data_IF_767946747066
#
_entry.id   IF_767946747066
#
_cell.length_a   1.000
_cell.length_b   1.000
_cell.length_c   1.000
_cell.angle_alpha   90.00
_cell.angle_beta   90.00
_cell.angle_gamma   90.00
#
_symmetry.space_group_name_H-M   'P 1'
#
loop_
_entity.id
_entity.type
_entity.pdbx_description
1 polymer ?
#
# COMPACT_ATOMS: atom_id res chain seq x y z
N UNK A 1 -40.66 -2.23 56.49
CA UNK A 1 -39.90 -2.42 57.83
C UNK A 1 -38.76 -3.12 57.07
N UNK A 2 -37.49 -3.14 57.21
CA UNK A 2 -36.06 -3.74 57.70
C UNK A 2 -35.31 -4.88 56.43
N UNK A 3 -34.71 -4.98 56.54
CA UNK A 3 -33.73 -5.53 55.53
C UNK A 3 -33.43 -7.13 55.93
N UNK A 4 -32.81 -7.67 54.83
CA UNK A 4 -31.23 -8.28 54.84
C UNK A 4 -31.01 -8.73 53.49
N UNK A 5 -29.78 -8.45 52.75
CA UNK A 5 -28.68 -8.50 52.62
C UNK A 5 -28.27 -10.11 52.74
N UNK A 6 -27.74 -10.64 51.91
CA UNK A 6 -26.84 -12.16 51.40
C UNK A 6 -27.42 -12.21 50.10
N UNK A 7 -26.19 -11.80 49.06
CA UNK A 7 -26.17 -12.77 47.71
C UNK A 7 -24.59 -12.47 47.08
N UNK A 8 -23.68 -12.21 47.86
CA UNK A 8 -21.99 -11.64 47.25
C UNK A 8 -22.09 -12.92 46.56
N UNK A 9 -21.53 -12.66 44.60
CA UNK A 9 -20.49 -12.82 43.78
C UNK A 9 -19.35 -14.25 43.81
N UNK A 10 -19.70 -14.60 42.53
CA UNK A 10 -18.79 -16.11 42.20
C UNK A 10 -18.56 -15.37 40.93
N UNK A 11 -17.66 -14.76 40.60
CA UNK A 11 -16.92 -15.35 39.24
C UNK A 11 -15.98 -15.92 39.52
N UNK A 12 -15.51 -16.49 38.14
CA UNK A 12 -14.34 -17.97 37.79
C UNK A 12 -12.97 -17.01 38.39
N UNK A 13 -12.11 -18.07 39.08
CA UNK A 13 -10.41 -17.60 39.33
C UNK A 13 -9.86 -17.23 38.18
N UNK A 14 -9.25 -16.29 38.06
CA UNK A 14 -7.97 -15.77 37.24
C UNK A 14 -6.25 -16.70 37.30
N UNK A 15 -6.76 -17.30 36.33
CA UNK A 15 -4.98 -18.22 36.00
C UNK A 15 -3.97 -16.60 36.54
N UNK A 16 -3.60 -16.98 37.19
CA UNK A 16 -1.95 -16.00 37.53
C UNK A 16 -0.84 -17.37 37.60
N UNK A 17 -0.10 -17.28 36.61
CA UNK A 17 1.14 -17.90 36.90
C UNK A 17 1.79 -16.22 36.38
N UNK A 18 3.14 -16.25 37.01
CA UNK A 18 3.97 -15.44 36.79
C UNK A 18 5.34 -16.47 36.53
N UNK A 19 5.77 -16.41 35.01
CA UNK A 19 6.85 -17.09 34.68
C UNK A 19 8.56 -15.94 34.90
N UNK A 20 8.74 -16.34 36.27
CA UNK A 20 10.29 -15.59 36.65
C UNK A 20 11.06 -15.77 35.21
N UNK A 21 11.72 -15.00 34.59
CA UNK A 21 12.75 -15.01 33.89
C UNK A 21 14.29 -15.12 34.26
N UNK A 22 15.22 -15.65 34.15
CA UNK A 22 16.23 -15.77 34.61
C UNK A 22 17.71 -14.67 34.07
N UNK A 23 18.16 -13.67 35.25
CA UNK A 23 19.86 -13.45 34.73
C UNK A 23 20.25 -12.51 33.88
N UNK A 24 20.37 -11.42 34.15
CA UNK A 24 21.26 -10.56 32.86
C UNK A 24 22.99 -10.96 33.03
N UNK A 25 23.25 -10.91 31.82
CA UNK A 25 25.17 -11.09 31.83
C UNK A 25 25.65 -11.24 30.26
N UNK A 26 26.18 -9.86 29.97
CA UNK A 26 26.90 -9.52 28.53
C UNK A 26 25.98 -9.10 27.30
N UNK A 27 26.98 -7.75 27.06
CA UNK A 27 26.86 -6.83 25.90
C UNK A 27 28.28 -7.58 25.09
N UNK A 28 28.25 -7.68 24.12
CA UNK A 28 28.13 -6.70 23.07
C UNK A 28 28.31 -7.78 21.41
N UNK A 29 27.65 -7.22 20.46
CA UNK A 29 27.66 -7.49 19.00
C UNK A 29 26.95 -6.69 18.21
N UNK A 30 26.94 -5.82 17.64
CA UNK A 30 25.76 -5.22 17.27
C UNK A 30 25.17 -6.21 15.91
N UNK A 31 24.16 -7.22 16.46
CA UNK A 31 22.93 -7.35 14.84
C UNK A 31 22.60 -6.68 13.97
N UNK A 32 23.60 -6.80 13.16
CA UNK A 32 22.83 -6.65 11.46
C UNK A 32 21.32 -6.75 11.47
N UNK A 33 20.03 -5.67 11.45
CA UNK A 33 18.96 -5.95 11.56
C UNK A 33 18.87 -6.67 10.17
N UNK A 34 17.84 -7.90 10.32
CA UNK A 34 17.57 -8.72 9.20
C UNK A 34 17.01 -7.96 7.68
N UNK A 35 17.52 -7.85 6.86
CA UNK A 35 17.27 -8.00 5.75
C UNK A 35 15.97 -8.85 5.19
N UNK A 36 15.17 -7.96 4.61
CA UNK A 36 13.93 -9.49 4.26
C UNK A 36 14.04 -10.65 3.00
N UNK A 37 15.47 -10.24 3.11
CA UNK A 37 16.31 -11.07 1.68
C UNK A 37 16.38 -12.49 2.69
N UNK A 38 16.46 -12.79 3.77
CA UNK A 38 16.59 -14.25 4.25
C UNK A 38 15.33 -14.63 5.39
N UNK A 39 14.53 -15.69 4.58
CA UNK A 39 13.84 -16.70 5.65
C UNK A 39 14.48 -17.17 6.65
N UNK A 40 13.96 -17.76 7.64
CA UNK A 40 14.79 -18.15 8.51
C UNK A 40 15.30 -19.60 7.98
N UNK A 41 14.60 -20.52 7.35
CA UNK A 41 15.15 -21.67 6.99
C UNK A 41 15.92 -21.96 5.63
N UNK A 42 17.14 -20.48 5.15
CA UNK A 42 17.72 -20.52 4.30
C UNK A 42 17.14 -20.30 2.79
N UNK A 43 16.48 -20.23 2.54
CA UNK A 43 15.58 -20.10 1.26
C UNK A 43 16.12 -18.16 0.63
N UNK A 44 16.34 -18.00 -0.90
CA UNK A 44 16.63 -16.87 -1.09
C UNK A 44 15.32 -16.54 -1.44
N UNK A 45 14.78 -15.09 -1.30
CA UNK A 45 13.20 -14.18 -1.29
C UNK A 45 13.39 -14.75 -2.47
N UNK A 46 13.69 -14.40 -3.50
CA UNK A 46 13.64 -14.18 -5.13
C UNK A 46 13.62 -16.07 -5.66
N UNK A 47 13.47 -17.05 -4.98
CA UNK A 47 12.84 -18.50 -5.23
C UNK A 47 11.97 -18.37 -4.43
N UNK A 48 11.68 -17.85 -3.29
CA UNK A 48 9.89 -17.72 -3.23
C UNK A 48 9.24 -16.67 -3.75
N UNK A 49 9.54 -15.66 -4.20
CA UNK A 49 9.11 -14.78 -5.21
C UNK A 49 8.37 -15.22 -6.82
N UNK A 50 9.15 -16.50 -7.05
CA UNK A 50 8.88 -17.27 -8.52
C UNK A 50 7.84 -17.46 -7.72
N UNK A 51 7.42 -18.74 -6.86
CA UNK A 51 6.21 -19.46 -6.04
C UNK A 51 5.74 -18.57 -6.47
N UNK A 52 5.39 -17.52 -5.66
CA UNK A 52 4.32 -16.26 -5.20
C UNK A 52 4.26 -15.99 -6.32
N UNK A 53 4.47 -15.18 -7.64
CA UNK A 53 4.07 -14.64 -9.11
C UNK A 53 3.52 -16.37 -9.78
N UNK A 54 3.97 -17.65 -9.30
CA UNK A 54 3.38 -18.64 -9.86
C UNK A 54 2.01 -18.93 -9.60
N UNK A 55 1.82 -18.71 -8.06
CA UNK A 55 0.39 -19.95 -7.64
C UNK A 55 0.06 -18.46 -6.69
N UNK A 56 0.14 -17.38 -6.65
CA UNK A 56 -0.44 -16.73 -5.16
C UNK A 56 -0.73 -15.05 -5.60
N UNK A 57 0.23 -14.54 -6.19
CA UNK A 57 -0.26 -13.39 -7.10
C UNK A 57 -1.42 -13.14 -7.89
N UNK A 58 -2.46 -12.34 -7.37
CA UNK A 58 -3.85 -12.11 -8.03
C UNK A 58 -4.00 -11.72 -9.13
N UNK A 59 -3.26 -11.76 -10.25
CA UNK A 59 -3.13 -11.79 -11.51
C UNK A 59 -4.31 -10.71 -12.46
N UNK A 60 -5.37 -11.78 -12.24
CA UNK A 60 -6.21 -11.57 -12.50
C UNK A 60 -6.90 -10.16 -12.26
N UNK A 61 -7.23 -10.80 -10.60
CA UNK A 61 -7.95 -9.35 -9.84
C UNK A 61 -7.55 -8.33 -10.11
N UNK A 62 -5.74 -8.15 -10.33
CA UNK A 62 -5.45 -7.01 -10.88
C UNK A 62 -5.71 -6.54 -12.50
N UNK A 63 -5.55 -7.39 -13.01
CA UNK A 63 -6.19 -7.26 -14.18
C UNK A 63 -7.50 -6.27 -14.40
N UNK A 64 -8.30 -7.34 -13.90
CA UNK A 64 -9.79 -6.53 -13.50
C UNK A 64 -9.74 -4.87 -13.20
N UNK A 65 -9.24 -5.49 -11.51
CA UNK A 65 -9.38 -3.92 -11.12
C UNK A 65 -8.47 -2.69 -12.01
N UNK A 66 -7.32 -2.72 -12.56
CA UNK A 66 -6.85 -1.81 -12.94
C UNK A 66 -7.34 -1.35 -14.65
N UNK A 67 -8.11 -2.19 -15.08
CA UNK A 67 -8.94 -1.77 -16.30
C UNK A 67 -10.42 -1.35 -16.08
N UNK A 68 -10.98 -1.25 -15.11
CA UNK A 68 -11.91 -0.74 -14.52
C UNK A 68 -13.34 -0.91 -15.87
N UNK A 69 -13.42 -2.35 -16.03
CA UNK A 69 -14.52 -2.64 -16.99
C UNK A 69 -14.13 -2.36 -18.32
N UNK A 70 -12.91 -2.10 -19.06
CA UNK A 70 -12.38 -1.96 -20.02
C UNK A 70 -11.96 -2.98 -20.61
N UNK A 71 -11.89 -4.38 -19.89
CA UNK A 71 -11.43 -5.39 -20.64
C UNK A 71 -11.26 -5.75 -21.88
N UNK A 72 -10.54 -6.32 -22.39
CA UNK A 72 -10.81 -6.70 -23.81
C UNK A 72 -12.09 -7.38 -24.05
N UNK A 73 -12.69 -8.29 -23.30
CA UNK A 73 -13.82 -8.89 -23.04
C UNK A 73 -14.99 -8.23 -22.87
N UNK A 74 -15.15 -7.09 -22.35
CA UNK A 74 -15.89 -5.86 -21.99
C UNK A 74 -16.96 -5.83 -23.18
N UNK A 75 -17.77 -6.16 -22.92
CA UNK A 75 -19.59 -6.28 -23.73
C UNK A 75 -19.86 -4.51 -23.96
N UNK A 76 -19.76 -4.39 -22.41
CA UNK A 76 -20.42 -2.50 -23.34
C UNK A 76 -20.13 -1.89 -24.77
N UNK A 77 -21.33 -0.76 -24.68
CA UNK A 77 -20.41 -0.30 -25.63
C UNK A 77 -19.17 1.05 -25.92
N UNK A 78 -19.21 1.60 -24.47
CA UNK A 78 -18.40 2.49 -24.18
C UNK A 78 -17.19 1.99 -23.59
N UNK A 79 -16.75 0.64 -23.65
CA UNK A 79 -15.60 0.10 -23.25
C UNK A 79 -14.33 0.11 -24.27
N UNK A 80 -12.90 0.83 -23.38
CA UNK A 80 -12.12 1.65 -23.91
C UNK A 80 -10.91 0.72 -24.24
N UNK A 81 -10.95 -0.64 -25.13
CA UNK A 81 -10.52 -1.79 -25.21
C UNK A 81 -8.69 -1.26 -25.30
N UNK A 82 -8.33 -0.25 -24.93
CA UNK A 82 -6.83 0.29 -25.23
C UNK A 82 -6.84 1.25 -23.80
N UNK A 83 -7.49 1.12 -22.80
CA UNK A 83 -7.15 1.26 -21.48
C UNK A 83 -6.43 1.08 -20.65
N UNK A 84 -6.15 -0.29 -20.78
CA UNK A 84 -5.03 -1.32 -19.59
C UNK A 84 -4.19 -1.05 -20.40
N UNK A 85 -3.96 -1.55 -21.35
CA UNK A 85 -2.82 -1.10 -23.07
C UNK A 85 -1.97 0.35 -22.54
N UNK A 86 -2.79 1.30 -21.87
CA UNK A 86 -2.23 2.29 -21.78
C UNK A 86 -1.60 2.98 -20.45
N UNK A 87 -1.40 1.92 -19.02
CA UNK A 87 -1.44 2.05 -17.97
C UNK A 87 0.17 1.65 -17.45
N UNK A 88 0.98 2.67 -17.11
CA UNK A 88 2.37 2.26 -16.96
C UNK A 88 2.11 1.31 -15.70
N UNK A 89 3.42 0.29 -15.92
CA UNK A 89 3.64 -0.52 -14.79
C UNK A 89 5.55 -0.21 -13.95
N UNK A 90 5.96 0.03 -13.33
CA UNK A 90 7.52 -0.06 -13.14
C UNK A 90 7.83 -1.38 -12.35
N UNK A 91 8.64 -1.82 -12.63
CA UNK A 91 9.13 -3.20 -12.28
C UNK A 91 10.75 -2.81 -11.73
N UNK A 92 10.69 -3.03 -10.39
CA UNK A 92 12.06 -2.92 -9.80
C UNK A 92 13.00 -4.27 -9.92
N UNK A 93 13.62 -4.42 -10.62
CA UNK A 93 14.56 -5.96 -10.17
C UNK A 93 15.75 -6.21 -9.95
N UNK A 94 16.60 -6.90 -9.47
CA UNK A 94 17.61 -7.53 -8.75
C UNK A 94 18.44 -6.40 -9.39
N UNK A 95 19.38 -5.77 -8.27
CA UNK A 95 20.36 -5.04 -8.39
C UNK A 95 19.34 -3.16 -8.32
N UNK A 96 18.20 -3.18 -7.78
CA UNK A 96 17.60 -2.08 -7.47
C UNK A 96 17.38 -1.73 -9.23
N UNK A 97 17.03 -1.74 -9.79
CA UNK A 97 16.81 -1.92 -11.81
C UNK A 97 15.75 -1.53 -11.59
N UNK A 98 15.50 0.51 -12.01
CA UNK A 98 13.82 0.28 -12.18
C UNK A 98 13.84 0.35 -13.86
N UNK A 99 12.62 -0.72 -14.28
CA UNK A 99 12.28 -0.90 -15.59
C UNK A 99 10.62 -0.11 -15.73
N UNK A 100 11.09 1.19 -16.07
CA UNK A 100 9.31 1.78 -16.19
C UNK A 100 9.22 1.96 -17.41
N UNK A 101 7.73 2.31 -17.47
CA UNK A 101 7.04 2.93 -18.92
C UNK A 101 7.08 1.26 -19.18
N UNK A 102 6.74 0.07 -18.62
CA UNK A 102 5.94 -1.11 -18.99
C UNK A 102 4.79 -1.09 -19.03
N UNK A 103 3.89 -1.66 -20.14
CA UNK A 103 2.31 -1.56 -20.08
C UNK A 103 1.88 -3.33 -20.60
N UNK A 104 1.10 -3.64 -20.40
CA UNK A 104 0.27 -4.79 -20.81
C UNK A 104 -0.83 -5.23 -21.81
N UNK A 105 -1.44 -5.79 -22.83
CA UNK A 105 -2.22 -6.06 -23.70
C UNK A 105 -3.43 -6.37 -22.82
N UNK A 106 -3.13 -7.57 -21.88
CA UNK A 106 -3.99 -8.62 -21.02
C UNK A 106 -3.72 -9.05 -20.02
N UNK A 107 -4.20 -8.97 -19.10
CA UNK A 107 -3.89 -10.27 -17.75
C UNK A 107 -2.89 -11.06 -18.12
N UNK A 108 -3.11 -11.83 -19.38
CA UNK A 108 -2.08 -12.86 -19.09
C UNK A 108 -0.60 -12.57 -20.00
N UNK A 109 -0.57 -11.42 -20.45
CA UNK A 109 0.58 -10.36 -20.92
C UNK A 109 1.71 -10.14 -19.31
N UNK A 110 0.51 -9.20 -18.66
CA UNK A 110 0.92 -9.03 -17.26
C UNK A 110 1.51 -10.15 -16.69
N UNK A 111 0.59 -11.47 -16.50
CA UNK A 111 0.65 -12.81 -16.02
C UNK A 111 2.35 -13.20 -16.21
N UNK A 112 2.54 -13.50 -17.52
CA UNK A 112 3.44 -13.79 -18.09
C UNK A 112 4.76 -13.04 -17.91
N UNK A 113 4.90 -11.85 -18.00
CA UNK A 113 5.76 -10.78 -17.46
C UNK A 113 6.02 -10.77 -16.26
N UNK A 114 5.78 -10.50 -15.29
CA UNK A 114 5.51 -11.07 -14.03
C UNK A 114 6.43 -12.37 -13.28
N UNK A 115 5.80 -13.55 -13.94
CA UNK A 115 6.61 -15.03 -13.93
C UNK A 115 8.01 -14.91 -14.28
N UNK A 116 8.34 -14.05 -15.17
CA UNK A 116 9.04 -14.53 -16.38
C UNK A 116 10.72 -13.54 -15.66
N UNK A 117 9.87 -11.90 -15.08
CA UNK A 117 10.89 -10.94 -14.34
C UNK A 117 10.98 -11.27 -13.27
N UNK A 118 9.83 -12.25 -12.45
CA UNK A 118 10.38 -11.87 -11.12
C UNK A 118 10.58 -10.35 -10.38
N UNK A 119 9.89 -9.63 -10.25
CA UNK A 119 10.43 -8.30 -10.00
C UNK A 119 10.41 -8.07 -8.30
N UNK A 120 11.04 -7.48 -7.72
CA UNK A 120 11.16 -7.57 -6.60
C UNK A 120 10.02 -6.36 -5.78
N UNK A 121 9.52 -5.12 -6.63
CA UNK A 121 8.36 -4.50 -6.42
C UNK A 121 7.93 -4.09 -7.99
N UNK A 122 6.24 -3.63 -7.72
CA UNK A 122 5.69 -3.19 -8.62
C UNK A 122 4.95 -2.19 -8.34
N UNK A 123 5.67 -0.98 -9.21
CA UNK A 123 4.74 0.33 -9.24
C UNK A 123 4.03 0.49 -9.68
N UNK A 124 2.88 1.07 -9.65
CA UNK A 124 1.59 1.32 -10.96
C UNK A 124 1.16 3.26 -10.87
N UNK A 125 1.69 3.10 -12.45
CA UNK A 125 1.79 4.04 -12.82
C UNK A 125 -0.03 4.94 -13.71
N UNK A 126 0.10 5.68 -14.15
CA UNK A 126 -0.84 6.51 -14.41
C UNK A 126 -1.44 5.47 -15.98
N UNK A 127 -2.89 5.37 -16.30
CA UNK A 127 -2.97 5.54 -17.54
C UNK A 127 -2.72 6.58 -18.79
N UNK A 128 -1.79 6.49 -19.77
CA UNK A 128 -1.59 7.52 -20.68
C UNK A 128 -2.30 7.67 -21.78
N UNK A 129 -1.86 8.71 -22.37
CA UNK A 129 -2.98 9.13 -24.05
C UNK A 129 -2.68 7.83 -25.06
N UNK A 130 -1.45 7.07 -24.51
CA UNK A 130 -1.06 6.36 -25.70
C UNK A 130 0.21 5.07 -25.03
N UNK A 131 0.55 4.06 -25.38
CA UNK A 131 1.06 2.82 -25.06
C UNK A 131 2.65 3.77 -24.25
N UNK A 132 2.95 3.44 -23.04
CA UNK A 132 3.72 3.30 -22.52
C UNK A 132 5.18 3.03 -22.87
N UNK A 133 4.96 1.94 -23.70
CA UNK A 133 6.15 1.32 -24.20
C UNK A 133 7.03 1.68 -25.42
N UNK A 134 5.49 2.75 -26.51
CA UNK A 134 5.76 3.82 -27.38
C UNK A 134 6.52 4.89 -27.49
N UNK A 135 6.35 5.14 -26.01
CA UNK A 135 6.87 6.96 -25.32
C UNK A 135 7.42 7.40 -26.66
N UNK A 136 8.74 6.89 -27.01
CA UNK A 136 9.54 7.16 -27.57
C UNK A 136 9.33 8.03 -29.26
N UNK A 137 8.26 7.52 -29.75
CA UNK A 137 7.71 7.70 -30.81
C UNK A 137 6.77 9.42 -30.87
N UNK A 138 6.57 9.81 -29.38
CA UNK A 138 6.11 11.28 -28.99
C UNK A 138 6.77 11.92 -28.90
N UNK A 139 6.63 12.99 -28.90
CA UNK A 139 7.83 14.54 -29.01
C UNK A 139 7.10 15.46 -28.19
N UNK A 140 7.65 16.48 -28.13
CA UNK A 140 7.14 18.06 -27.69
C UNK A 140 5.73 17.45 -26.79
N UNK A 141 5.62 17.06 -25.49
CA UNK A 141 4.97 16.85 -25.25
C UNK A 141 3.86 16.14 -25.31
N UNK A 142 3.21 15.43 -26.41
CA UNK A 142 2.48 14.70 -27.00
C UNK A 142 2.02 13.25 -26.50
N UNK A 143 2.88 12.50 -25.29
CA UNK A 143 2.76 11.81 -24.10
C UNK A 143 2.39 12.66 -22.95
N UNK A 144 1.39 12.02 -22.53
CA UNK A 144 0.49 12.71 -21.69
C UNK A 144 -0.12 11.67 -20.69
N UNK A 145 0.15 11.94 -19.07
CA UNK A 145 -1.28 11.15 -18.02
C UNK A 145 -2.59 11.59 -18.36
N UNK A 146 -3.06 11.05 -18.22
CA UNK A 146 -4.34 11.29 -18.45
C UNK A 146 -5.64 10.61 -17.19
N UNK A 147 -5.47 9.64 -16.60
CA UNK A 147 -5.86 8.94 -15.65
C UNK A 147 -4.92 8.61 -14.85
N UNK A 148 -5.66 8.93 -13.51
CA UNK A 148 -4.71 8.11 -12.32
C UNK A 148 -5.25 7.92 -11.03
N UNK A 149 -5.82 7.00 -10.40
CA UNK A 149 -5.96 7.31 -8.60
C UNK A 149 -5.55 8.25 -8.19
N UNK A 150 -6.64 8.77 -7.09
CA UNK A 150 -5.62 9.60 -6.05
C UNK A 150 -5.23 8.63 -4.58
N UNK A 151 -3.86 8.88 -4.79
CA UNK A 151 -3.50 8.32 -3.45
C UNK A 151 -2.58 8.85 -2.57
N UNK A 152 -3.14 8.15 -1.23
CA UNK A 152 -2.86 9.23 -0.14
C UNK A 152 -1.54 7.84 0.42
N UNK A 153 -0.31 8.24 0.76
CA UNK A 153 0.64 7.80 1.48
C UNK A 153 1.16 7.87 3.12
N UNK A 154 0.83 7.03 3.47
CA UNK A 154 1.35 7.55 4.75
C UNK A 154 2.23 6.47 6.02
N UNK A 155 3.32 7.33 6.17
CA UNK A 155 4.36 6.55 6.23
C UNK A 155 4.57 6.63 8.24
N UNK A 156 5.03 6.08 9.03
CA UNK A 156 5.12 5.80 10.07
C UNK A 156 6.26 7.01 10.87
N UNK A 157 7.23 7.28 10.13
CA UNK A 157 7.84 8.09 10.15
C UNK A 157 8.22 9.27 10.31
N UNK A 158 6.77 10.06 9.65
CA UNK A 158 6.15 11.27 9.90
C UNK A 158 5.57 11.43 11.43
N UNK A 159 5.65 10.62 12.08
CA UNK A 159 4.64 10.74 13.52
C UNK A 159 6.48 10.61 14.52
N UNK A 160 7.36 10.91 14.15
CA UNK A 160 8.95 10.86 14.96
C UNK A 160 8.95 11.78 16.20
N UNK A 161 8.12 13.13 15.31
CA UNK A 161 8.36 14.03 16.18
C UNK A 161 7.52 14.01 17.22
N UNK A 162 6.56 13.38 17.34
CA UNK A 162 5.01 13.28 18.42
C UNK A 162 5.23 12.24 19.19
N UNK A 163 6.10 11.16 18.74
CA UNK A 163 6.06 10.00 19.66
C UNK A 163 7.18 10.09 20.65
N UNK A 164 6.97 9.80 21.85
CA UNK A 164 7.64 10.05 23.51
C UNK A 164 8.35 8.42 23.73
N UNK A 165 9.16 7.70 22.28
CA UNK A 165 10.02 6.40 22.16
C UNK A 165 10.47 6.98 20.67
N UNK A 166 11.41 5.76 20.36
CA UNK A 166 12.12 6.21 18.95
C UNK A 166 11.39 4.39 18.53
N UNK A 167 10.98 4.60 17.07
CA UNK A 167 10.43 3.55 16.32
C UNK A 167 10.98 1.77 16.44
N UNK A 168 12.40 2.50 16.56
CA UNK A 168 13.40 0.86 16.88
C UNK A 168 13.06 0.51 17.96
N UNK A 169 12.91 1.03 19.15
CA UNK A 169 12.46 0.47 20.36
C UNK A 169 11.31 -0.44 20.49
N UNK A 170 10.83 -1.09 19.38
CA UNK A 170 10.14 -2.32 19.48
C UNK A 170 8.66 -1.79 19.67
N UNK A 171 7.89 -1.15 19.36
CA UNK A 171 6.00 -0.96 19.81
C UNK A 171 5.49 -0.63 18.47
N UNK A 172 5.29 -1.61 17.65
CA UNK A 172 4.35 -1.55 16.36
C UNK A 172 3.27 -1.44 17.02
N UNK A 173 2.76 -1.99 18.27
CA UNK A 173 1.29 -2.69 18.84
C UNK A 173 0.87 -1.05 19.04
N UNK A 174 2.06 -0.31 19.93
CA UNK A 174 1.67 1.04 20.43
C UNK A 174 1.54 2.18 19.20
N UNK A 175 2.05 1.96 18.05
CA UNK A 175 1.82 3.16 17.25
C UNK A 175 1.51 2.76 16.39
N UNK A 176 1.07 1.76 16.01
CA UNK A 176 0.05 1.18 14.85
C UNK A 176 -1.46 1.89 15.10
N UNK A 177 -2.11 1.91 16.28
CA UNK A 177 -3.09 3.08 15.95
C UNK A 177 -3.24 3.81 15.18
N UNK A 178 -2.02 4.90 15.59
CA UNK A 178 -1.74 6.02 14.37
C UNK A 178 -2.41 5.62 13.47
N UNK A 179 -2.20 4.57 12.44
CA UNK A 179 -2.56 4.50 11.35
C UNK A 179 -3.65 3.95 10.68
N UNK A 180 -4.41 3.76 12.15
CA UNK A 180 -6.11 3.03 12.39
C UNK A 180 -6.71 4.27 12.17
N UNK A 181 -5.93 5.39 13.19
CA UNK A 181 -6.74 6.77 13.24
C UNK A 181 -6.57 7.53 11.68
N UNK A 182 -6.01 7.94 11.09
CA UNK A 182 -5.37 7.85 9.83
C UNK A 182 -6.42 7.49 8.82
N UNK A 183 -6.42 6.23 9.04
CA UNK A 183 -7.41 5.83 8.04
C UNK A 183 -8.77 6.08 8.46
N UNK A 184 -9.01 6.16 9.72
CA UNK A 184 -10.29 6.78 9.94
C UNK A 184 -11.04 8.24 9.67
N UNK A 185 -9.88 8.71 9.85
CA UNK A 185 -10.08 10.20 9.02
C UNK A 185 -9.89 10.71 7.80
N UNK A 186 -9.18 9.74 7.02
CA UNK A 186 -9.20 9.93 5.56
C UNK A 186 -10.43 9.66 4.83
N UNK A 187 -10.56 8.07 5.15
CA UNK A 187 -11.88 7.05 4.81
C UNK A 187 -12.95 8.26 5.29
N UNK A 188 -13.20 9.08 6.46
CA UNK A 188 -14.41 9.87 6.69
C UNK A 188 -14.64 10.96 5.70
N UNK A 189 -13.36 11.86 5.45
CA UNK A 189 -13.47 13.14 5.46
C UNK A 189 -13.91 12.67 3.79
N UNK A 190 -12.92 11.90 2.86
CA UNK A 190 -13.13 10.96 1.26
C UNK A 190 -14.45 10.60 0.86
N UNK A 191 -15.31 10.03 1.86
CA UNK A 191 -16.57 9.55 1.77
C UNK A 191 -17.76 10.43 1.83
N UNK A 192 -17.23 11.57 3.27
CA UNK A 192 -18.41 12.60 3.70
C UNK A 192 -18.22 14.11 2.70
N UNK A 193 -16.85 14.60 2.98
CA UNK A 193 -16.62 15.60 2.59
C UNK A 193 -16.48 15.78 1.05
N UNK A 194 -15.33 14.94 0.31
CA UNK A 194 -15.77 14.36 -1.06
C UNK A 194 -16.43 14.02 -1.32
N UNK A 195 -17.38 12.71 -1.62
CA UNK A 195 -17.98 11.93 -1.35
C UNK A 195 -17.48 10.91 -2.72
N UNK A 196 -16.70 10.62 -2.44
CA UNK A 196 -16.07 9.04 -3.02
C UNK A 196 -16.47 7.82 -2.39
N UNK A 197 -16.65 6.76 -3.70
CA UNK A 197 -17.22 5.48 -2.98
C UNK A 197 -16.24 4.31 -3.34
N UNK A 198 -15.27 4.68 -3.74
CA UNK A 198 -14.47 3.53 -4.15
C UNK A 198 -13.33 4.21 -3.63
N UNK A 199 -12.88 3.12 -2.45
CA UNK A 199 -11.92 3.42 -1.88
C UNK A 199 -11.08 1.98 -1.03
N UNK A 200 -10.05 1.96 -0.77
CA UNK A 200 -9.65 1.15 -0.36
C UNK A 200 -7.95 0.76 0.25
N UNK A 201 -7.73 0.52 1.38
CA UNK A 201 -6.47 0.49 1.99
C UNK A 201 -5.74 -0.28 1.68
N UNK A 202 -4.06 -0.10 1.38
CA UNK A 202 -3.59 -1.30 1.38
C UNK A 202 -2.12 -1.22 2.40
N UNK A 203 -1.88 -2.18 3.46
CA UNK A 203 -0.41 -2.03 3.87
C UNK A 203 0.83 -1.92 3.07
N UNK A 204 1.86 -0.77 3.19
CA UNK A 204 2.53 -0.79 2.90
C UNK A 204 4.23 -1.98 2.61
N UNK A 205 3.93 -3.09 3.35
CA UNK A 205 4.67 -4.25 3.76
C UNK A 205 5.70 -4.00 4.87
N UNK A 206 5.43 -2.51 5.43
CA UNK A 206 6.64 -2.04 6.90
C UNK A 206 5.82 -1.60 7.85
N UNK A 207 5.73 -0.32 7.28
CA UNK A 207 5.24 0.69 8.55
C UNK A 207 4.09 1.76 8.48
N UNK A 208 3.51 1.90 7.15
CA UNK A 208 3.08 2.12 6.70
C UNK A 208 1.36 1.74 5.95
N UNK A 209 0.44 2.83 5.10
CA UNK A 209 -0.83 2.20 4.57
C UNK A 209 -0.29 3.73 3.05
N UNK A 210 -0.74 2.45 2.32
CA UNK A 210 -1.78 3.76 0.86
C UNK A 210 -3.14 3.50 0.92
N UNK A 211 -3.72 4.43 0.85
CA UNK A 211 -5.23 4.89 0.56
C UNK A 211 -5.43 5.19 -0.91
N UNK A 212 -5.77 3.96 -1.85
CA UNK A 212 -6.77 4.19 -3.40
C UNK A 212 -8.06 4.43 -3.48
N UNK A 213 -7.89 5.66 -3.93
CA UNK A 213 -9.43 6.51 -4.77
C UNK A 213 -9.34 6.11 -5.82
N UNK A 214 -9.97 5.07 -6.60
CA UNK A 214 -10.65 4.70 -7.78
C UNK A 214 -11.76 5.09 -8.05
N UNK A 215 -12.68 6.03 -7.87
CA UNK A 215 -14.11 6.87 -8.40
C UNK A 215 -13.09 7.46 -9.49
N UNK A 216 -14.25 7.39 -11.06
CA UNK A 216 -14.04 7.49 -12.08
C UNK A 216 -13.37 9.23 -11.83
N UNK A 217 -14.14 10.24 -10.87
CA UNK A 217 -13.80 11.88 -10.93
C UNK A 217 -12.50 11.64 -10.25
N UNK A 218 -11.94 10.90 -9.16
CA UNK A 218 -11.13 10.86 -8.66
C UNK A 218 -9.38 10.83 -9.98
N UNK A 219 -9.99 9.90 -10.82
CA UNK A 219 -9.27 9.35 -11.92
C UNK A 219 -8.33 10.13 -12.44
N UNK A 220 -9.38 11.31 -12.97
CA UNK A 220 -9.61 12.36 -14.29
C UNK A 220 -8.43 14.27 -13.34
N UNK A 221 -8.64 13.68 -12.03
CA UNK A 221 -7.81 14.83 -11.48
C UNK A 221 -6.96 15.54 -11.84
N UNK A 222 -6.70 16.88 -12.21
CA UNK A 222 -5.44 17.71 -12.38
C UNK A 222 -4.42 17.60 -10.95
N UNK A 223 -3.57 17.96 -11.77
CA UNK A 223 -2.12 18.03 -10.50
C UNK A 223 -2.41 19.13 -9.27
N UNK A 224 -3.48 20.07 -9.96
CA UNK A 224 -3.78 21.59 -9.02
C UNK A 224 -5.03 20.76 -8.18
N UNK A 225 -5.95 19.83 -8.57
CA UNK A 225 -6.81 19.70 -7.86
C UNK A 225 -6.78 18.45 -7.08
N UNK A 226 -5.62 17.26 -7.10
CA UNK A 226 -4.67 16.92 -6.17
C UNK A 226 -4.08 17.25 -4.97
N UNK A 227 -3.97 18.84 -5.31
CA UNK A 227 -2.96 19.91 -4.67
C UNK A 227 -3.99 19.92 -3.33
N UNK A 228 -4.83 20.50 -4.12
CA UNK A 228 -5.95 21.24 -3.24
C UNK A 228 -6.62 20.11 -2.27
N UNK A 229 -6.96 18.61 -2.66
CA UNK A 229 -7.02 17.69 -2.06
C UNK A 229 -6.19 17.43 -0.84
N UNK A 230 -5.09 17.18 -1.32
CA UNK A 230 -4.06 16.71 -0.35
C UNK A 230 -3.69 17.80 1.20
N UNK A 231 -3.75 19.41 0.54
CA UNK A 231 -3.72 20.46 1.35
C UNK A 231 -5.36 20.60 2.36
N UNK A 232 -6.43 20.17 1.75
CA UNK A 232 -7.70 20.05 3.12
C UNK A 232 -7.09 18.81 4.22
N UNK A 233 -6.49 17.88 3.73
CA UNK A 233 -5.90 17.25 4.84
C UNK A 233 -4.52 17.31 5.52
N UNK A 234 -4.31 18.64 5.13
CA UNK A 234 -2.69 19.29 5.66
C UNK A 234 -3.00 20.41 6.63
N UNK A 235 -3.65 19.86 7.66
CA UNK A 235 -3.96 20.70 9.12
C UNK A 235 -2.69 21.20 9.89
N UNK A 236 -1.63 19.91 9.54
CA UNK A 236 -0.39 20.93 10.49
C UNK A 236 0.69 20.55 9.52
N UNK A 237 1.42 21.61 9.37
CA UNK A 237 2.74 21.85 8.32
C UNK A 237 3.87 21.56 9.33
N UNK A 238 4.82 21.02 9.46
CA UNK A 238 5.22 20.84 10.52
C UNK A 238 6.76 21.58 10.27
N UNK A 239 7.79 22.23 11.43
CA UNK A 239 8.48 23.17 11.21
C UNK A 239 9.59 22.11 11.11
N UNK A 240 9.79 22.32 9.39
CA UNK A 240 11.27 21.40 9.42
C UNK A 240 12.38 22.43 9.71
N UNK A 241 12.82 22.13 11.25
CA UNK A 241 14.41 22.50 11.52
C UNK A 241 15.73 21.88 10.09
N UNK A 242 15.89 22.96 9.11
CA UNK A 242 16.74 21.92 8.17
C UNK A 242 17.37 21.98 8.32
#
# INVERSE_FOLDING_TARGET
ERASEDERSALPPALTERATMPGAGAETAAAKKPRLNAYEDGGDVQDLMKLYYGRLFPHETMYKWLSYGNEFEAKHPKADKTFFPRREFCFTLDGDIFVRYQSFKSGAELEQALKQRCPSKIDIGPVYNVDPKKRAAYTNGAFKAVERELIFDIDMDDYNDVLNFTLDEHGWSRCWPLMAVAIQVLDRALREDFGFEHIFFVFSGRRGIHCWVCDKRARVLTDEERAAIANYFSIYKGIEAG
#
